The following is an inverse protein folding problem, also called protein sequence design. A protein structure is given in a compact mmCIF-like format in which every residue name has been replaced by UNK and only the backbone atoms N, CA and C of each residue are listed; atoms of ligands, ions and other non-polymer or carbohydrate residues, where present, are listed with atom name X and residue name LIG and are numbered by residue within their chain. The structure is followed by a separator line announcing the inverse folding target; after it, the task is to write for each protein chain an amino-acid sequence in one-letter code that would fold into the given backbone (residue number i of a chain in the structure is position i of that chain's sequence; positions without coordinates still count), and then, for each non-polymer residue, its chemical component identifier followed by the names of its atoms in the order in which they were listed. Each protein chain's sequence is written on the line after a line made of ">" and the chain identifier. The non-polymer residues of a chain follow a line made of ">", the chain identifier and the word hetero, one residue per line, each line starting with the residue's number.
data_IF_723428391859
#
_entry.id   IF_723428391859
#
_cell.length_a   1.000
_cell.length_b   1.000
_cell.length_c   1.000
_cell.angle_alpha   90.00
_cell.angle_beta   90.00
_cell.angle_gamma   90.00
#
_symmetry.space_group_name_H-M   'P 1'
#
loop_
_entity.id
_entity.type
_entity.pdbx_description
1 polymer ?
#
# COMPACT_ATOMS: atom_id res chain seq x y z
N UNK A 1 -0.39 -5.85 -22.73
CA UNK A 1 -0.64 -4.66 -21.67
C UNK A 1 0.67 -3.87 -22.07
N UNK A 2 0.54 -2.73 -22.34
CA UNK A 2 1.70 -1.73 -22.49
C UNK A 2 2.00 -1.67 -21.34
N UNK A 3 3.78 -2.15 -21.29
CA UNK A 3 4.69 -1.84 -20.19
C UNK A 3 5.79 -0.44 -20.77
N UNK A 4 5.81 0.19 -19.76
CA UNK A 4 6.65 1.51 -19.84
C UNK A 4 6.95 1.42 -18.03
N UNK A 5 8.16 1.48 -18.52
CA UNK A 5 9.19 1.61 -16.70
C UNK A 5 8.88 3.18 -16.30
N UNK A 6 8.26 4.28 -16.80
CA UNK A 6 7.86 5.37 -16.11
C UNK A 6 6.17 5.46 -16.12
N UNK A 7 5.42 4.34 -15.36
CA UNK A 7 4.16 3.96 -14.95
C UNK A 7 4.17 5.10 -13.15
N UNK A 8 3.07 5.76 -13.47
CA UNK A 8 2.68 6.20 -11.77
C UNK A 8 1.09 5.62 -11.01
N UNK A 9 1.67 5.13 -9.94
CA UNK A 9 0.33 4.66 -9.29
C UNK A 9 -0.11 6.06 -8.68
N UNK A 10 -1.42 6.23 -8.80
CA UNK A 10 -2.16 7.14 -8.01
C UNK A 10 -3.02 6.53 -6.88
N UNK A 11 -3.04 6.79 -6.03
CA UNK A 11 -4.05 6.74 -4.79
C UNK A 11 -5.03 7.74 -4.51
N UNK A 12 -6.38 7.78 -4.80
CA UNK A 12 -6.97 8.87 -4.12
C UNK A 12 -8.22 8.48 -3.15
N UNK A 13 -8.43 8.94 -2.58
CA UNK A 13 -9.74 8.24 -1.46
C UNK A 13 -10.50 10.02 -0.92
N UNK A 14 -11.89 9.89 -1.31
CA UNK A 14 -12.01 11.14 -0.66
C UNK A 14 -13.29 10.48 0.08
N UNK A 15 -13.56 11.44 1.34
CA UNK A 15 -14.29 10.73 2.28
C UNK A 15 -15.09 11.97 2.29
N UNK A 16 -16.67 11.95 2.77
CA UNK A 16 -17.86 13.19 3.16
C UNK A 16 -18.76 12.32 4.74
N UNK A 17 -18.53 13.47 5.24
CA UNK A 17 -19.21 12.89 6.54
C UNK A 17 -19.75 14.10 7.59
N UNK A 18 -19.66 13.65 8.70
CA UNK A 18 -19.76 14.56 9.82
C UNK A 18 -18.32 14.32 10.88
N UNK A 19 -17.85 15.53 11.02
CA UNK A 19 -16.64 15.89 11.77
C UNK A 19 -16.57 16.82 12.64
N UNK A 20 -16.48 16.26 13.59
CA UNK A 20 -16.81 17.16 14.74
C UNK A 20 -17.80 18.58 14.79
N UNK A 21 -19.19 17.53 14.67
CA UNK A 21 -20.32 18.41 14.59
C UNK A 21 -20.70 19.34 13.01
N UNK A 22 -19.57 19.06 11.66
CA UNK A 22 -20.17 19.81 10.41
C UNK A 22 -19.97 18.66 9.13
N UNK A 23 -20.28 19.03 8.30
CA UNK A 23 -20.32 18.01 7.28
C UNK A 23 -19.34 18.76 6.08
N UNK A 24 -18.07 17.69 6.03
CA UNK A 24 -16.72 18.18 5.77
C UNK A 24 -16.80 16.89 4.62
N UNK A 25 -15.80 17.08 3.79
CA UNK A 25 -15.39 16.60 3.01
C UNK A 25 -13.94 16.49 2.66
N UNK A 26 -13.57 15.73 2.97
CA UNK A 26 -11.70 14.73 3.10
C UNK A 26 -11.05 14.19 2.16
N UNK A 27 -10.24 14.90 1.44
CA UNK A 27 -9.33 14.10 0.68
C UNK A 27 -8.02 13.67 1.03
N UNK A 28 -7.64 12.77 0.51
CA UNK A 28 -6.03 12.19 0.57
C UNK A 28 -5.83 11.42 -1.00
N UNK A 29 -4.90 12.14 -1.67
CA UNK A 29 -4.05 11.65 -2.60
C UNK A 29 -2.24 11.47 -2.51
N UNK A 30 -1.76 9.92 -3.03
CA UNK A 30 -0.70 10.15 -3.17
C UNK A 30 -0.11 9.29 -4.29
N UNK A 31 1.25 9.59 -4.60
CA UNK A 31 1.47 9.57 -6.12
C UNK A 31 2.64 8.15 -5.76
N UNK A 32 3.00 7.24 -6.20
CA UNK A 32 4.31 6.50 -6.45
C UNK A 32 4.73 6.42 -7.52
N UNK A 33 6.08 6.27 -8.07
CA UNK A 33 6.66 6.09 -8.98
C UNK A 33 7.78 5.12 -9.12
N UNK A 34 7.87 4.92 -10.14
CA UNK A 34 9.37 3.46 -10.44
C UNK A 34 10.62 4.23 -10.21
N UNK A 35 11.44 3.62 -9.29
CA UNK A 35 12.59 3.61 -8.83
C UNK A 35 13.45 2.81 -9.21
N UNK A 36 14.57 2.71 -8.81
CA UNK A 36 15.74 1.97 -8.52
C UNK A 36 15.50 1.06 -7.13
N UNK A 37 15.48 -0.09 -7.42
CA UNK A 37 15.89 -0.60 -5.57
C UNK A 37 16.73 -2.07 -6.17
N UNK A 38 17.57 -1.99 -5.14
CA UNK A 38 19.16 -2.76 -5.53
C UNK A 38 19.56 -3.41 -6.93
N UNK A 39 19.54 -1.71 -7.44
CA UNK A 39 20.84 -1.42 -8.46
C UNK A 39 19.47 -1.64 -9.95
N UNK A 40 18.67 -2.00 -9.55
CA UNK A 40 17.41 -2.55 -10.62
C UNK A 40 16.56 -1.72 -10.77
N UNK A 41 16.51 -1.24 -12.05
CA UNK A 41 14.84 0.15 -12.58
C UNK A 41 13.67 -0.50 -12.20
N UNK A 42 12.88 -0.02 -11.42
CA UNK A 42 11.38 -0.69 -11.35
C UNK A 42 10.09 0.03 -11.65
N UNK A 43 9.14 -0.60 -12.29
CA UNK A 43 8.13 0.31 -12.34
C UNK A 43 7.19 0.46 -11.16
N UNK A 44 6.39 1.60 -11.10
CA UNK A 44 5.70 1.71 -9.82
C UNK A 44 4.15 0.40 -9.59
N UNK A 45 3.72 0.00 -11.04
CA UNK A 45 3.26 -1.01 -10.85
C UNK A 45 3.99 -2.40 -10.36
N UNK A 46 4.88 -2.61 -10.49
CA UNK A 46 5.42 -3.70 -9.95
C UNK A 46 6.06 -3.17 -8.84
N UNK A 47 6.45 -2.47 -8.17
CA UNK A 47 6.93 -1.99 -7.30
C UNK A 47 5.61 -2.16 -5.90
N UNK A 48 4.47 -1.34 -6.26
CA UNK A 48 3.17 -1.33 -4.98
C UNK A 48 2.91 -3.20 -5.77
N UNK A 49 2.61 -3.53 -6.65
CA UNK A 49 2.42 -5.23 -6.23
C UNK A 49 3.07 -6.06 -5.79
N UNK A 50 4.52 -6.02 -5.51
CA UNK A 50 5.22 -7.07 -5.47
C UNK A 50 4.95 -6.55 -3.86
N UNK A 51 5.45 -4.87 -3.32
CA UNK A 51 5.16 -4.64 -2.29
C UNK A 51 3.80 -4.83 -1.42
N UNK A 52 2.69 -5.37 -1.72
CA UNK A 52 1.76 -5.75 -1.17
C UNK A 52 1.84 -6.82 -0.87
N UNK A 53 2.17 -7.89 -1.93
CA UNK A 53 2.13 -9.58 -1.36
C UNK A 53 3.01 -9.97 -0.29
N UNK A 54 4.39 -9.00 -0.50
CA UNK A 54 5.34 -9.31 0.06
C UNK A 54 5.15 -9.07 1.74
N UNK A 55 4.85 -7.59 1.73
CA UNK A 55 4.51 -7.20 2.86
C UNK A 55 3.28 -8.29 3.78
N UNK A 56 2.38 -8.93 3.08
CA UNK A 56 1.30 -9.59 4.03
C UNK A 56 1.97 -10.51 4.37
N UNK A 57 2.95 -11.17 3.86
CA UNK A 57 3.48 -12.71 3.83
C UNK A 57 4.51 -12.25 5.02
N UNK A 58 5.36 -11.11 4.89
CA UNK A 58 6.48 -11.24 5.82
C UNK A 58 5.54 -10.96 7.32
N UNK A 59 4.56 -10.37 7.50
CA UNK A 59 3.59 -10.40 8.69
C UNK A 59 3.14 -11.71 9.08
N UNK A 60 2.76 -11.99 8.03
CA UNK A 60 2.46 -13.80 7.79
C UNK A 60 3.14 -14.47 9.26
N UNK A 61 4.92 -14.34 8.39
CA UNK A 61 5.74 -15.53 8.86
C UNK A 61 6.43 -14.89 10.10
N UNK A 62 6.09 -13.37 10.18
CA UNK A 62 6.34 -12.67 11.61
C UNK A 62 5.43 -12.90 12.86
N UNK A 63 4.17 -13.74 12.05
CA UNK A 63 3.15 -14.10 13.74
C UNK A 63 2.51 -12.74 13.81
N UNK A 64 2.20 -11.73 13.40
CA UNK A 64 1.49 -10.68 13.29
C UNK A 64 0.04 -10.90 12.50
N UNK A 65 -0.37 -11.83 11.73
CA UNK A 65 -1.32 -12.48 10.75
C UNK A 65 -1.54 -14.46 11.85
N UNK A 66 -3.63 -14.01 11.41
CA UNK A 66 -3.41 -15.36 12.07
C UNK A 66 -2.98 -16.59 11.25
N UNK A 67 -2.14 -17.78 11.54
CA UNK A 67 -1.75 -18.89 10.65
C UNK A 67 -2.75 -19.75 9.95
N UNK A 68 -3.84 -19.75 10.63
CA UNK A 68 -5.04 -20.78 9.85
C UNK A 68 -6.66 -19.83 9.26
N UNK A 69 -7.24 -20.37 8.52
CA UNK A 69 -8.49 -19.33 7.97
C UNK A 69 -8.20 -18.81 7.06
N UNK A 70 -8.89 -17.72 6.66
CA UNK A 70 -9.27 -16.82 5.89
C UNK A 70 -9.07 -15.58 5.93
N UNK A 71 -8.11 -14.63 5.84
CA UNK A 71 -7.62 -13.06 6.51
C UNK A 71 -8.28 -12.36 5.16
N UNK A 72 -8.55 -11.43 5.80
CA UNK A 72 -9.46 -10.29 4.55
C UNK A 72 -8.24 -9.20 5.04
N UNK A 73 -8.44 -8.37 3.65
CA UNK A 73 -7.87 -7.18 3.92
C UNK A 73 -8.30 -6.33 4.82
N UNK A 74 -9.21 -6.20 5.20
CA UNK A 74 -9.50 -5.22 6.16
C UNK A 74 -9.02 -5.89 7.84
N UNK A 75 -8.81 -7.22 7.76
CA UNK A 75 -8.54 -7.33 8.69
C UNK A 75 -6.72 -7.18 9.05
N UNK A 76 -5.98 -6.74 7.67
CA UNK A 76 -4.59 -6.86 8.16
C UNK A 76 -4.53 -5.24 9.24
N UNK A 77 -3.70 -4.83 10.43
CA UNK A 77 -3.43 -3.59 10.70
C UNK A 77 -2.94 -2.84 9.46
N UNK A 78 -3.41 -1.83 8.84
CA UNK A 78 -2.87 -0.56 8.34
C UNK A 78 -1.52 -0.20 9.18
N UNK A 79 -1.32 0.43 10.67
CA UNK A 79 -0.23 0.24 10.70
C UNK A 79 0.66 -0.24 10.82
N UNK A 80 0.85 -1.49 11.21
CA UNK A 80 1.56 -2.68 11.08
C UNK A 80 2.15 -2.56 9.27
N UNK A 81 0.92 -2.87 8.60
CA UNK A 81 1.06 -3.21 6.97
C UNK A 81 1.86 -2.03 6.29
N UNK A 82 1.99 -0.79 6.64
CA UNK A 82 2.57 0.60 6.23
C UNK A 82 3.98 0.34 6.59
N UNK A 83 4.15 0.40 7.64
CA UNK A 83 5.25 0.80 8.67
C UNK A 83 6.42 -0.41 8.06
N UNK A 84 5.81 -1.93 7.57
CA UNK A 84 6.86 -3.16 7.06
C UNK A 84 8.08 -2.43 6.27
N UNK A 85 8.94 -3.35 6.16
CA UNK A 85 9.89 -3.10 5.32
C UNK A 85 9.60 -3.04 3.84
N UNK A 86 8.69 -3.72 3.85
CA UNK A 86 8.20 -3.78 2.18
C UNK A 86 7.00 -2.96 1.74
N UNK A 87 5.73 -2.68 2.58
CA UNK A 87 4.99 -1.57 3.18
C UNK A 87 5.48 -0.66 2.78
N UNK A 88 6.11 0.25 3.17
CA UNK A 88 6.73 1.07 3.76
C UNK A 88 7.38 2.13 2.21
N UNK A 89 6.90 0.89 0.72
CA UNK A 89 7.06 1.42 -0.59
C UNK A 89 5.76 2.35 -0.76
N UNK A 90 4.94 2.09 -0.68
CA UNK A 90 3.53 3.07 -0.39
C UNK A 90 3.05 4.22 0.34
N UNK A 91 4.38 4.58 0.94
CA UNK A 91 4.87 5.87 1.87
C UNK A 91 6.07 6.83 1.76
N UNK A 92 6.19 6.39 0.42
CA UNK A 92 8.01 6.85 -0.52
C UNK A 92 7.11 8.30 -1.22
#
# INVERSE_FOLDING_TARGET
>A
VPATMQDVIVIFVTVTGQKSGRFMQESYSRKVYGREIAGELWSAIQITTASGICAVLDMLCGGELPRQGFVRQEEIPFPKFITNRYGRNYDV
#
